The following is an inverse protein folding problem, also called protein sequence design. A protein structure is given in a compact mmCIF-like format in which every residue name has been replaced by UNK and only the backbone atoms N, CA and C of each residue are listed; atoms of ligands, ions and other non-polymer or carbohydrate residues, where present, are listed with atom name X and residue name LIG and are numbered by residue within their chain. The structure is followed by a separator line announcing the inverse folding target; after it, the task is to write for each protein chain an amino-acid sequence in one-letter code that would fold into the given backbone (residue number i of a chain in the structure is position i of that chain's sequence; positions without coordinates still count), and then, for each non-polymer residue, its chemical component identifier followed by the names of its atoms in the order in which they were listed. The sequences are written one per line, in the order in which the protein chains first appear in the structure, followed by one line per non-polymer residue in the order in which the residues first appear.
data_IF_615508227496
#
_entry.id   IF_615508227496
#
_cell.length_a   1.000
_cell.length_b   1.000
_cell.length_c   1.000
_cell.angle_alpha   90.00
_cell.angle_beta   90.00
_cell.angle_gamma   90.00
#
_symmetry.space_group_name_H-M   'P 1'
#
loop_
_entity.id
_entity.type
_entity.pdbx_description
1 polymer ?
#
# COMPACT_ATOMS: atom_id res chain seq x y z
N UNK A 1 -31.38 -8.82 4.12
CA UNK A 1 -31.21 -9.96 3.38
C UNK A 1 -30.14 -10.40 3.26
N UNK A 2 -29.98 -12.03 3.88
CA UNK A 2 -28.48 -13.05 3.96
C UNK A 2 -28.01 -13.30 2.96
N UNK A 3 -26.82 -12.77 2.06
CA UNK A 3 -26.35 -13.04 0.96
C UNK A 3 -25.21 -14.39 1.11
N UNK A 4 -25.58 -14.72 2.79
CA UNK A 4 -24.29 -16.10 2.77
C UNK A 4 -25.22 -17.33 1.93
N UNK A 5 -26.68 -17.53 1.46
CA UNK A 5 -26.95 -18.32 0.99
C UNK A 5 -26.77 -18.65 -0.55
N UNK A 6 -25.71 -17.72 -1.16
CA UNK A 6 -25.19 -17.68 -2.71
C UNK A 6 -23.65 -17.54 -2.50
N UNK A 7 -23.11 -18.55 -1.01
CA UNK A 7 -21.48 -18.69 -1.16
C UNK A 7 -21.01 -17.67 -0.93
N UNK A 8 -21.24 -16.65 -0.54
CA UNK A 8 -20.49 -15.28 -0.26
C UNK A 8 -19.90 -15.44 1.18
N UNK A 9 -18.51 -15.89 1.05
CA UNK A 9 -17.69 -15.77 2.69
C UNK A 9 -17.54 -14.33 2.72
N UNK A 10 -17.89 -13.84 4.22
CA UNK A 10 -17.15 -12.50 4.51
C UNK A 10 -15.66 -12.45 4.78
N UNK A 11 -14.49 -12.15 4.29
CA UNK A 11 -13.27 -11.82 4.83
C UNK A 11 -13.37 -10.68 5.63
N UNK A 12 -12.94 -10.86 6.67
CA UNK A 12 -12.36 -9.39 7.53
C UNK A 12 -10.76 -9.24 7.42
N UNK A 13 -10.80 -8.20 6.77
CA UNK A 13 -9.91 -7.51 6.68
C UNK A 13 -9.11 -6.60 7.79
N UNK A 14 -8.47 -6.98 8.01
CA UNK A 14 -7.51 -5.59 9.02
C UNK A 14 -7.03 -4.89 8.60
N UNK A 15 -7.05 -3.65 9.07
CA UNK A 15 -6.72 -2.07 8.66
C UNK A 15 -5.73 -1.52 9.63
N UNK A 16 -4.93 -0.95 9.26
CA UNK A 16 -4.32 0.15 10.23
C UNK A 16 -4.45 1.58 9.31
N UNK A 17 -5.02 2.78 10.54
CA UNK A 17 -5.76 4.24 10.36
C UNK A 17 -4.04 4.69 10.61
N UNK A 18 -3.32 5.29 9.55
CA UNK A 18 -2.40 6.22 9.66
C UNK A 18 -2.19 7.21 8.36
N UNK A 19 -1.06 8.42 9.16
CA UNK A 19 -1.16 8.93 7.74
C UNK A 19 -0.15 8.61 7.10
N UNK A 20 -0.30 9.34 5.73
CA UNK A 20 0.79 9.21 4.53
C UNK A 20 1.89 9.27 5.29
N UNK A 21 2.60 9.74 6.14
CA UNK A 21 3.64 10.54 6.89
C UNK A 21 4.36 9.42 7.70
N UNK A 22 3.41 8.85 8.80
CA UNK A 22 3.53 7.63 9.30
C UNK A 22 3.60 6.48 8.58
N UNK A 23 3.42 6.16 7.44
CA UNK A 23 3.53 5.46 6.15
C UNK A 23 4.71 5.32 5.83
N UNK A 24 5.08 6.24 4.63
CA UNK A 24 6.59 6.72 4.66
C UNK A 24 7.69 6.51 5.87
N UNK A 25 7.36 6.75 7.25
CA UNK A 25 8.59 6.04 7.94
C UNK A 25 8.73 4.80 8.22
N UNK A 26 7.49 4.38 8.55
CA UNK A 26 7.20 3.11 8.57
C UNK A 26 7.89 1.99 7.69
N UNK A 27 7.49 2.21 6.41
CA UNK A 27 8.33 1.80 4.90
C UNK A 27 9.87 1.82 5.30
N UNK A 28 10.34 3.26 5.00
CA UNK A 28 11.25 3.75 5.26
C UNK A 28 12.13 2.67 6.24
N UNK A 29 11.87 2.08 7.47
CA UNK A 29 13.05 1.69 8.45
C UNK A 29 12.41 0.13 7.95
N UNK A 30 11.29 -0.34 7.67
CA UNK A 30 11.45 -1.62 7.38
C UNK A 30 12.35 -1.96 5.81
N UNK A 31 12.46 -0.94 5.17
CA UNK A 31 13.23 -1.56 3.51
C UNK A 31 14.14 -1.19 3.75
N UNK A 32 14.58 -0.16 4.76
CA UNK A 32 16.55 -0.05 4.87
C UNK A 32 16.69 -1.38 5.69
N UNK A 33 15.97 -1.99 7.02
CA UNK A 33 16.35 -3.37 7.80
C UNK A 33 16.62 -4.19 6.66
N UNK A 34 15.77 -4.30 5.64
CA UNK A 34 15.64 -5.92 5.03
C UNK A 34 16.85 -5.57 3.37
N UNK A 35 17.59 -4.21 3.61
CA UNK A 35 18.32 -3.82 2.35
C UNK A 35 17.36 -3.47 0.77
N UNK A 36 16.07 -3.29 1.21
CA UNK A 36 15.70 -3.04 0.17
C UNK A 36 15.13 -2.13 -0.79
N UNK A 37 15.58 -1.42 -0.69
CA UNK A 37 15.95 0.09 -1.12
C UNK A 37 15.58 0.40 -2.52
N UNK A 38 16.56 0.12 -3.36
CA UNK A 38 16.32 0.03 -4.49
C UNK A 38 15.43 -0.66 -5.67
N UNK A 39 14.64 -1.06 -4.52
CA UNK A 39 12.91 -1.91 -4.92
C UNK A 39 12.03 -0.96 -5.38
N UNK A 40 11.52 -1.31 -6.38
CA UNK A 40 10.41 -0.40 -6.91
C UNK A 40 9.18 -0.52 -5.93
N UNK A 41 8.71 0.59 -5.94
CA UNK A 41 7.34 0.31 -4.87
C UNK A 41 6.25 1.01 -5.66
N UNK A 42 5.15 0.03 -5.69
CA UNK A 42 3.48 0.79 -6.15
C UNK A 42 2.25 0.93 -5.29
N UNK A 43 2.57 1.85 -4.88
CA UNK A 43 1.37 2.46 -4.04
C UNK A 43 -0.69 2.40 -4.81
N UNK A 44 -1.09 1.66 -4.54
CA UNK A 44 -2.44 1.05 -4.72
C UNK A 44 -3.10 1.77 -3.94
N UNK A 45 -4.63 2.80 -4.49
CA UNK A 45 -5.57 2.88 -3.97
C UNK A 45 -6.36 2.48 -4.33
N UNK A 46 -7.41 1.57 -2.89
CA UNK A 46 -8.00 0.10 -3.33
C UNK A 46 -9.88 1.17 -4.09
N UNK A 47 -9.89 1.74 -3.32
CA UNK A 47 -11.72 2.39 -4.17
C UNK A 47 -11.63 2.73 -5.62
N UNK A 48 -10.54 3.96 -5.86
CA UNK A 48 -10.29 3.86 -7.75
C UNK A 48 -9.91 3.22 -8.49
N UNK A 49 -8.82 2.06 -7.74
CA UNK A 49 -7.78 1.38 -8.39
C UNK A 49 -6.37 2.53 -8.94
N UNK A 50 -6.54 3.44 -8.32
CA UNK A 50 -5.32 4.29 -8.67
C UNK A 50 -3.88 3.63 -8.45
N UNK A 51 -2.80 3.76 -9.62
CA UNK A 51 -1.63 3.05 -9.22
C UNK A 51 -0.66 3.72 -9.47
N UNK A 52 0.09 4.36 -8.77
CA UNK A 52 1.11 5.17 -8.34
C UNK A 52 2.56 4.39 -8.34
N UNK A 53 3.31 4.75 -9.10
CA UNK A 53 4.80 3.87 -9.05
C UNK A 53 5.82 4.61 -9.41
N UNK A 54 7.14 4.32 -8.09
CA UNK A 54 8.04 5.08 -8.05
C UNK A 54 9.23 3.84 -8.13
N UNK A 55 10.25 4.26 -8.77
CA UNK A 55 11.32 3.21 -9.47
C UNK A 55 12.43 2.87 -8.00
N UNK A 56 12.54 3.50 -6.56
CA UNK A 56 12.98 3.27 -5.37
C UNK A 56 12.36 4.01 -4.40
N UNK A 57 13.19 3.64 -3.30
CA UNK A 57 12.16 4.21 -1.81
C UNK A 57 12.93 6.13 -2.23
N UNK A 58 13.90 6.10 -2.63
CA UNK A 58 14.09 7.73 -2.70
C UNK A 58 13.20 8.62 -3.54
N UNK A 59 12.48 7.75 -4.92
CA UNK A 59 11.52 8.71 -5.31
C UNK A 59 10.59 8.64 -4.72
N UNK A 60 9.92 7.54 -3.83
CA UNK A 60 8.61 7.58 -3.49
C UNK A 60 8.81 8.46 -2.13
N UNK A 61 9.88 9.01 -1.65
CA UNK A 61 10.17 9.67 -0.06
C UNK A 61 10.07 11.26 -0.45
N UNK A 62 10.90 11.69 -1.54
CA UNK A 62 10.82 12.86 -2.11
C UNK A 62 9.28 13.30 -2.79
N UNK A 63 8.62 12.30 -3.03
CA UNK A 63 7.52 12.83 -3.83
C UNK A 63 6.35 13.87 -3.00
N UNK A 64 5.76 14.62 -3.53
CA UNK A 64 5.49 15.46 -2.77
C UNK A 64 3.66 15.07 -2.35
N UNK A 65 3.45 13.68 -1.58
CA UNK A 65 2.33 13.66 -0.75
C UNK A 65 2.03 14.36 0.67
N UNK A 66 0.60 14.52 0.50
CA UNK A 66 0.31 15.59 1.47
C UNK A 66 0.19 14.36 2.90
N UNK A 67 1.54 14.59 3.39
CA UNK A 67 1.61 14.04 4.98
C UNK A 67 0.77 13.64 5.99
N UNK A 68 0.02 15.03 6.01
CA UNK A 68 -1.08 15.01 7.07
C UNK A 68 -2.36 14.24 6.77
N UNK A 69 -2.48 13.66 5.12
CA UNK A 69 -3.91 12.83 4.77
C UNK A 69 -3.59 11.78 5.10
N UNK A 70 -5.06 11.18 5.98
CA UNK A 70 -4.87 9.89 6.89
C UNK A 70 -5.80 9.03 5.88
N UNK A 71 -4.91 7.52 6.43
CA UNK A 71 -5.26 6.58 5.00
C UNK A 71 -5.59 5.56 6.06
N UNK A 72 -6.44 4.69 5.47
CA UNK A 72 -6.34 3.12 5.92
C UNK A 72 -5.41 2.25 5.26
N UNK A 73 -4.42 2.15 5.92
CA UNK A 73 -3.45 0.85 5.02
C UNK A 73 -3.85 -0.61 5.19
N UNK A 74 -3.80 -0.85 4.19
CA UNK A 74 -4.77 -2.42 4.32
C UNK A 74 -3.82 -3.38 4.04
N UNK A 75 -2.90 -3.20 3.12
CA UNK A 75 -1.48 -4.36 2.98
C UNK A 75 -0.70 -3.99 2.49
N UNK A 76 0.02 -4.52 2.78
CA UNK A 76 1.97 -4.53 2.05
C UNK A 76 2.59 -5.72 2.11
N UNK A 77 3.08 -6.60 0.94
CA UNK A 77 3.94 -7.53 0.10
C UNK A 77 4.48 -7.46 -0.97
N UNK A 78 5.46 -8.39 -1.19
CA UNK A 78 6.19 -8.39 -2.31
C UNK A 78 5.97 -9.03 -3.44
N UNK A 79 5.61 -8.62 -4.86
CA UNK A 79 5.13 -9.28 -5.34
C UNK A 79 6.39 -9.56 -6.46
N UNK A 80 6.45 -10.69 -6.83
CA UNK A 80 7.45 -11.22 -8.13
C UNK A 80 6.39 -10.97 -9.44
N UNK A 81 7.26 -9.93 -10.74
CA UNK A 81 6.12 -9.62 -11.48
C UNK A 81 6.80 -10.57 -12.85
N UNK A 82 6.55 -11.46 -13.20
CA UNK A 82 6.79 -12.48 -13.95
C UNK A 82 6.93 -11.96 -15.64
N UNK A 83 6.74 -10.75 -15.82
CA UNK A 83 6.65 -9.98 -17.17
C UNK A 83 8.09 -9.35 -17.04
N UNK A 84 8.33 -8.93 -16.12
CA UNK A 84 9.87 -7.78 -16.13
C UNK A 84 10.74 -8.81 -15.25
N UNK A 85 10.13 -9.90 -14.63
CA UNK A 85 11.74 -10.70 -13.86
C UNK A 85 12.03 -9.80 -12.57
N UNK A 86 11.28 -8.93 -11.88
CA UNK A 86 11.06 -7.80 -10.88
C UNK A 86 10.73 -8.30 -9.67
N UNK A 87 11.04 -7.99 -8.50
CA UNK A 87 10.37 -7.83 -7.14
C UNK A 87 9.24 -6.54 -7.13
N UNK A 88 8.62 -6.60 -6.76
CA UNK A 88 8.09 -5.22 -6.67
C UNK A 88 7.47 -4.64 -5.13
N UNK A 89 7.23 -3.85 -4.37
CA UNK A 89 6.77 -3.78 -2.86
C UNK A 89 5.44 -3.21 -3.77
N UNK A 90 3.97 -3.65 -3.13
CA UNK A 90 2.94 -2.92 -3.09
C UNK A 90 2.62 -3.19 -2.10
N UNK A 91 1.83 -1.50 -1.97
CA UNK A 91 0.73 -0.89 -0.89
C UNK A 91 -0.19 -0.62 -1.31
N UNK A 92 -1.19 -1.55 -0.49
CA UNK A 92 -2.44 -1.29 -0.92
C UNK A 92 -3.13 -0.13 0.51
N UNK A 93 -4.08 1.16 0.14
CA UNK A 93 -4.66 1.72 0.85
C UNK A 93 -5.67 1.96 0.63
N UNK A 94 -6.67 2.34 1.46
CA UNK A 94 -7.95 3.48 1.16
C UNK A 94 -7.88 4.71 1.84
N UNK A 95 -8.56 5.57 1.36
CA UNK A 95 -8.82 7.09 2.14
C UNK A 95 -9.81 6.51 2.79
N UNK A 96 -9.49 7.39 4.71
CA UNK A 96 -10.54 7.52 5.30
C UNK A 96 -11.62 8.15 4.97
N UNK A 97 -12.84 7.71 4.78
CA UNK A 97 -13.79 8.13 4.44
C UNK A 97 -14.61 9.27 5.93
N UNK A 98 -14.70 10.41 5.68
CA UNK A 98 -15.06 10.96 6.28
C UNK A 98 -16.91 10.82 6.48
N UNK A 99 -17.20 9.94 7.58
CA UNK A 99 -18.74 9.75 7.44
C UNK A 99 -18.96 11.31 8.73
#
# INVERSE_FOLDING_TARGET
MKFTQYGYTEERQKHYRMTIGDLKISLMQQIVENEMTEMKIKLVEMKCGEVETFRNMKEFLMKDLNNSFEIKLIDFHIVHMNDTDEDVIVICFKEVDFE
#
